data_IF_443450403361
#
_entry.id   IF_443450403361
#
_cell.length_a   1.000
_cell.length_b   1.000
_cell.length_c   1.000
_cell.angle_alpha   90.00
_cell.angle_beta   90.00
_cell.angle_gamma   90.00
#
_symmetry.space_group_name_H-M   'P 1'
#
loop_
_entity.id
_entity.type
_entity.pdbx_description
1 polymer ?
#
# COMPACT_ATOMS: atom_id res chain seq x y z
N UNK A 1 43.91 11.48 56.58
CA UNK A 1 43.77 11.69 55.35
C UNK A 1 42.63 10.92 54.89
N UNK A 2 41.14 11.46 54.71
CA UNK A 2 40.28 11.01 54.43
C UNK A 2 39.83 11.77 52.85
N UNK A 3 39.76 10.45 51.93
CA UNK A 3 39.35 10.38 50.70
C UNK A 3 37.93 10.63 50.28
N UNK A 4 37.71 11.85 49.52
CA UNK A 4 36.33 12.07 48.99
C UNK A 4 36.44 11.32 47.59
N UNK A 5 35.27 10.52 47.64
CA UNK A 5 35.00 9.95 46.78
C UNK A 5 33.97 10.35 45.87
N UNK A 6 33.97 11.49 44.95
CA UNK A 6 32.83 12.29 43.77
C UNK A 6 31.97 11.34 43.12
N UNK A 7 31.09 10.93 43.22
CA UNK A 7 30.31 9.96 42.52
C UNK A 7 29.72 11.29 41.50
N UNK A 8 30.05 11.10 40.10
CA UNK A 8 29.70 11.81 38.88
C UNK A 8 28.55 10.99 38.28
N UNK A 9 27.38 11.21 38.53
CA UNK A 9 26.06 11.05 38.12
C UNK A 9 26.11 11.34 36.79
N UNK A 10 26.75 10.86 35.65
CA UNK A 10 26.10 11.37 34.16
C UNK A 10 24.53 11.02 34.46
N UNK A 11 23.66 11.72 33.85
CA UNK A 11 22.67 12.32 33.72
C UNK A 11 22.61 12.16 31.67
N UNK A 12 22.15 11.01 31.84
CA UNK A 12 21.80 10.91 29.93
C UNK A 12 20.66 11.62 29.94
N UNK A 13 20.52 12.59 29.08
CA UNK A 13 19.51 13.60 28.85
C UNK A 13 18.89 12.91 27.80
N UNK A 14 17.78 11.90 27.90
CA UNK A 14 16.72 11.47 26.76
C UNK A 14 16.02 12.60 25.97
N UNK A 15 16.65 12.77 25.26
CA UNK A 15 15.82 14.04 24.30
C UNK A 15 14.46 13.63 23.52
N UNK A 16 13.51 14.05 23.81
CA UNK A 16 11.98 13.71 23.16
C UNK A 16 12.48 13.26 22.03
N UNK A 17 12.76 12.37 21.39
CA UNK A 17 12.76 11.89 20.00
C UNK A 17 10.91 13.03 19.28
N UNK A 18 11.14 14.31 18.56
CA UNK A 18 10.26 14.65 18.05
C UNK A 18 9.56 13.32 16.97
N UNK A 19 8.41 13.24 16.73
CA UNK A 19 8.38 12.28 15.74
C UNK A 19 8.10 13.48 14.51
N UNK A 20 8.78 13.04 13.08
CA UNK A 20 8.52 14.27 12.29
C UNK A 20 7.21 14.44 11.62
N UNK A 21 7.01 15.20 11.66
CA UNK A 21 5.33 16.44 11.33
C UNK A 21 5.33 15.54 10.14
N UNK A 22 3.77 15.09 9.65
CA UNK A 22 3.47 14.31 8.85
C UNK A 22 3.38 15.82 7.35
N UNK A 23 3.64 15.53 5.71
CA UNK A 23 3.74 16.28 4.86
C UNK A 23 2.12 16.02 4.04
N UNK A 24 1.67 16.89 4.97
CA UNK A 24 -0.15 16.73 4.09
C UNK A 24 -0.47 17.17 2.95
N UNK A 25 -1.27 16.82 2.27
CA UNK A 25 -1.77 17.03 0.82
C UNK A 25 -2.81 18.16 1.05
N UNK A 26 -3.11 18.50 0.21
CA UNK A 26 -4.24 19.93 0.08
C UNK A 26 -5.70 18.64 0.89
N UNK A 27 -5.83 17.29 0.38
CA UNK A 27 -7.26 16.74 0.72
C UNK A 27 -6.57 15.57 1.20
N UNK A 28 -6.95 15.28 1.86
CA UNK A 28 -6.77 13.71 3.10
C UNK A 28 -7.78 13.22 2.75
N UNK A 29 -7.75 11.73 2.95
CA UNK A 29 -8.96 11.11 3.19
C UNK A 29 -8.41 9.72 3.88
N UNK A 30 -9.43 8.61 4.10
CA UNK A 30 -9.12 6.94 4.47
C UNK A 30 -10.94 6.56 4.39
N UNK A 31 -10.38 5.93 3.64
CA UNK A 31 -11.56 4.68 3.06
C UNK A 31 -11.80 3.46 3.95
N UNK A 32 -12.38 2.50 5.03
CA UNK A 32 -11.79 1.55 5.32
C UNK A 32 -13.40 0.63 4.97
N UNK A 33 -13.45 -0.45 4.46
CA UNK A 33 -14.55 -1.22 3.82
C UNK A 33 -14.59 -2.54 4.45
N UNK A 34 -15.27 -3.25 5.09
CA UNK A 34 -15.12 -4.82 5.39
C UNK A 34 -16.06 -5.60 5.20
N UNK A 35 -16.42 -6.14 3.84
CA UNK A 35 -17.70 -6.65 3.85
C UNK A 35 -17.54 -8.02 4.41
N UNK A 36 -18.88 -8.84 4.97
CA UNK A 36 -19.51 -9.74 5.31
C UNK A 36 -18.40 -10.21 6.72
N UNK A 37 -18.27 -8.96 7.63
CA UNK A 37 -17.28 -8.84 8.64
C UNK A 37 -17.80 -9.86 10.00
N UNK A 38 -19.22 -10.07 9.68
CA UNK A 38 -20.07 -11.38 10.62
C UNK A 38 -19.81 -12.38 9.99
N UNK A 39 -18.57 -12.74 9.06
CA UNK A 39 -18.73 -14.09 8.46
C UNK A 39 -17.17 -14.54 8.64
N UNK A 40 -16.76 -15.98 8.96
CA UNK A 40 -15.22 -16.45 8.94
C UNK A 40 -15.62 -17.61 8.51
N UNK A 41 -16.43 -17.89 7.63
CA UNK A 41 -16.08 -19.20 6.93
C UNK A 41 -15.21 -19.55 5.50
N UNK A 42 -15.18 -18.10 5.10
CA UNK A 42 -14.31 -17.89 3.94
C UNK A 42 -12.79 -16.89 4.57
N UNK A 43 -11.73 -17.64 3.46
CA UNK A 43 -10.53 -16.48 3.92
C UNK A 43 -10.73 -14.97 3.83
N UNK A 44 -10.31 -13.82 4.59
CA UNK A 44 -10.72 -13.02 4.36
C UNK A 44 -9.39 -12.57 3.31
N UNK A 45 -9.37 -11.43 2.35
CA UNK A 45 -8.27 -10.70 1.90
C UNK A 45 -8.23 -9.04 2.14
N UNK A 46 -7.63 -8.27 2.47
CA UNK A 46 -7.28 -7.03 2.57
C UNK A 46 -6.66 -6.52 1.03
N UNK A 47 -7.50 -5.55 0.35
CA UNK A 47 -7.18 -4.69 -0.83
C UNK A 47 -6.22 -3.30 0.24
N UNK A 48 -4.99 -3.07 0.33
CA UNK A 48 -4.54 -1.76 0.36
C UNK A 48 -4.11 -0.86 -0.35
N UNK A 49 -4.41 0.33 -0.74
CA UNK A 49 -3.83 1.21 -1.02
C UNK A 49 -4.68 2.74 -1.65
N UNK A 50 -4.46 3.25 -2.99
CA UNK A 50 -5.85 4.23 -2.60
C UNK A 50 -6.45 4.61 -3.91
N UNK A 51 -7.08 5.36 -4.77
CA UNK A 51 -8.19 5.89 -5.23
C UNK A 51 -8.10 4.62 -6.58
N UNK A 52 -7.15 3.99 -6.96
CA UNK A 52 -6.81 2.84 -8.09
C UNK A 52 -7.44 1.86 -7.33
N UNK A 53 -7.08 1.81 -6.45
CA UNK A 53 -7.30 0.53 -5.35
C UNK A 53 -8.68 0.52 -5.06
N UNK A 54 -9.27 1.39 -4.78
CA UNK A 54 -10.76 1.74 -4.50
C UNK A 54 -11.43 1.68 -5.67
N UNK A 55 -10.84 1.93 -7.21
CA UNK A 55 -12.02 2.13 -8.37
C UNK A 55 -11.79 0.52 -9.42
N UNK A 56 -11.36 -0.32 -8.54
CA UNK A 56 -11.00 -1.64 -8.99
C UNK A 56 -11.91 -3.11 -7.69
N UNK A 57 -12.06 -2.33 -6.87
CA UNK A 57 -12.31 -3.14 -5.80
C UNK A 57 -13.60 -4.07 -5.58
N UNK A 58 -14.76 -3.36 -5.54
CA UNK A 58 -16.00 -3.98 -6.22
C UNK A 58 -15.69 -4.67 -7.72
N UNK A 59 -14.82 -4.95 -8.38
CA UNK A 59 -14.90 -5.53 -9.44
C UNK A 59 -14.11 -7.24 -8.86
N UNK A 60 -12.93 -6.71 -8.32
CA UNK A 60 -12.50 -7.54 -7.52
C UNK A 60 -13.32 -8.55 -6.30
N UNK A 61 -13.99 -7.99 -5.40
CA UNK A 61 -15.03 -8.51 -4.72
C UNK A 61 -16.13 -9.55 -5.73
N UNK A 62 -16.34 -9.23 -7.06
CA UNK A 62 -17.63 -9.89 -7.38
C UNK A 62 -16.61 -11.19 -7.95
N UNK A 63 -15.08 -10.78 -8.44
CA UNK A 63 -14.54 -12.40 -8.96
C UNK A 63 -14.26 -13.04 -7.93
N UNK A 64 -14.01 -12.63 -6.52
CA UNK A 64 -13.36 -13.68 -5.34
C UNK A 64 -15.19 -14.02 -4.51
N UNK A 65 -16.51 -13.58 -5.09
CA UNK A 65 -17.55 -13.99 -4.33
C UNK A 65 -17.56 -15.80 -4.17
N UNK A 66 -17.73 -16.14 -3.33
CA UNK A 66 -18.09 -17.31 -2.89
C UNK A 66 -16.97 -17.71 -2.35
N UNK A 67 -15.51 -17.47 -2.58
CA UNK A 67 -14.34 -17.59 -2.70
C UNK A 67 -13.36 -16.88 -1.41
N UNK A 68 -13.68 -16.00 -1.14
CA UNK A 68 -13.05 -15.09 -0.24
C UNK A 68 -14.12 -13.80 0.22
N UNK A 69 -13.78 -13.13 1.36
CA UNK A 69 -14.39 -12.18 1.98
C UNK A 69 -12.86 -11.00 1.71
N UNK A 70 -13.81 -9.77 0.83
CA UNK A 70 -12.72 -8.48 0.66
C UNK A 70 -13.33 -7.82 1.75
N UNK A 71 -11.84 -6.69 2.05
CA UNK A 71 -11.77 -5.71 3.03
C UNK A 71 -11.17 -4.66 2.30
N UNK A 72 -11.18 -3.31 2.26
CA UNK A 72 -10.49 -2.18 1.64
C UNK A 72 -9.55 -1.28 3.35
N UNK A 73 -8.34 -1.04 2.70
CA UNK A 73 -8.00 0.16 2.99
C UNK A 73 -7.47 1.18 2.49
N UNK A 74 -8.32 1.95 1.88
CA UNK A 74 -7.54 2.96 0.68
C UNK A 74 -7.51 4.32 1.34
N UNK A 75 -6.70 5.04 0.66
CA UNK A 75 -6.35 6.06 1.79
C UNK A 75 -5.19 7.40 0.40
N UNK A 76 -5.14 8.76 0.73
CA UNK A 76 -4.38 9.43 0.40
C UNK A 76 -2.95 9.54 1.19
N UNK A 77 -2.96 8.93 2.05
CA UNK A 77 -1.40 8.50 3.22
C UNK A 77 -0.35 7.71 2.15
N UNK A 78 0.72 8.27 2.33
CA UNK A 78 2.07 7.72 1.50
C UNK A 78 2.68 6.77 2.54
N UNK A 79 2.96 5.99 2.22
CA UNK A 79 4.29 4.96 3.62
C UNK A 79 5.19 5.91 3.80
N UNK A 80 5.22 6.85 3.73
CA UNK A 80 6.24 7.80 3.97
C UNK A 80 5.38 8.84 5.43
N UNK A 81 4.12 8.53 5.39
CA UNK A 81 3.58 9.35 6.13
C UNK A 81 3.99 8.41 7.65
N UNK A 82 4.39 9.24 8.96
CA UNK A 82 4.56 8.52 10.16
C UNK A 82 2.75 8.11 10.59
N UNK A 83 1.64 8.06 10.29
CA UNK A 83 0.57 8.12 10.74
C UNK A 83 -0.19 6.17 9.62
N UNK A 84 0.78 6.55 8.93
CA UNK A 84 0.24 5.46 7.93
C UNK A 84 -0.20 3.82 8.41
N UNK A 85 0.99 3.77 9.62
CA UNK A 85 0.82 2.00 9.97
C UNK A 85 -0.05 1.90 11.19
N UNK A 86 -0.38 2.97 11.65
CA UNK A 86 -1.56 3.08 12.75
C UNK A 86 -2.70 2.68 12.32
N UNK A 87 -3.19 3.78 11.05
CA UNK A 87 -4.38 3.46 10.09
C UNK A 87 -4.53 1.49 9.55
N UNK A 88 -2.89 1.14 9.52
CA UNK A 88 -3.35 -0.46 8.57
C UNK A 88 -2.77 -1.00 9.76
N UNK A 89 -2.21 -0.52 10.82
CA UNK A 89 -2.40 -1.83 12.27
C UNK A 89 -4.01 -1.88 12.91
N UNK A 90 -5.13 -0.70 12.49
CA UNK A 90 -6.06 -0.49 13.49
C UNK A 90 -6.85 -1.76 12.64
N UNK A 91 -7.03 -2.15 11.02
CA UNK A 91 -7.20 -3.26 10.85
C UNK A 91 -6.92 -4.81 10.89
N UNK A 92 -5.44 -5.03 11.09
CA UNK A 92 -4.59 -6.14 11.28
C UNK A 92 -5.15 -6.37 12.70
N UNK A 93 -5.57 -5.58 13.75
CA UNK A 93 -5.68 -5.57 15.59
C UNK A 93 -7.26 -6.59 15.24
N UNK A 94 -8.30 -5.88 14.34
CA UNK A 94 -9.61 -6.06 14.43
C UNK A 94 -9.68 -7.20 13.80
N UNK A 95 -9.18 -8.11 12.55
CA UNK A 95 -9.83 -9.23 11.42
C UNK A 95 -8.29 -9.43 10.90
N UNK A 96 -8.67 -10.95 11.17
CA UNK A 96 -7.49 -11.91 10.35
C UNK A 96 -7.88 -12.09 9.10
N UNK A 97 -6.54 -11.73 8.34
CA UNK A 97 -6.60 -11.60 7.04
C UNK A 97 -5.56 -12.96 6.44
N UNK A 98 -5.90 -13.57 5.54
CA UNK A 98 -5.43 -14.61 4.81
C UNK A 98 -4.09 -14.53 3.64
N UNK A 99 -4.61 -13.08 3.04
CA UNK A 99 -3.92 -12.11 2.15
C UNK A 99 -3.69 -11.07 2.21
N UNK A 100 -3.07 -10.41 1.88
CA UNK A 100 -3.17 -8.55 2.02
C UNK A 100 -2.64 -8.39 0.61
N UNK A 101 -3.36 -7.96 -0.49
CA UNK A 101 -2.42 -6.82 -1.41
C UNK A 101 -2.24 -5.69 -1.51
N UNK A 102 -1.10 -5.55 -1.55
CA UNK A 102 -0.84 -3.85 -1.07
C UNK A 102 -0.18 -3.32 -2.63
N UNK A 103 -0.78 -2.06 -2.05
CA UNK A 103 0.00 -0.78 -3.29
C UNK A 103 0.19 0.27 -2.42
N UNK A 104 1.08 0.83 -2.78
CA UNK A 104 1.19 2.21 -2.49
C UNK A 104 2.42 3.05 -3.32
N UNK A 105 1.82 4.41 -3.80
CA UNK A 105 3.04 5.02 -4.72
C UNK A 105 2.48 6.34 -5.24
N UNK A 106 0.96 7.05 -5.57
CA UNK A 106 0.15 7.75 -6.43
C UNK A 106 0.06 8.85 -5.06
N UNK A 107 0.37 8.53 -4.07
CA UNK A 107 0.34 10.06 -3.15
C UNK A 107 1.85 10.46 -2.21
N UNK A 108 1.55 11.52 -1.89
CA UNK A 108 3.07 11.88 -0.71
C UNK A 108 3.96 12.73 -1.57
N UNK A 109 3.70 13.46 -2.41
CA UNK A 109 4.58 13.87 -3.62
C UNK A 109 5.60 14.96 -2.87
N UNK A 110 5.21 15.26 -1.69
CA UNK A 110 6.04 16.21 -0.67
C UNK A 110 7.27 15.39 0.19
N UNK A 111 7.25 14.06 -0.11
CA UNK A 111 8.47 13.10 0.84
C UNK A 111 9.80 12.95 -0.67
N UNK A 112 10.49 12.88 -0.19
CA UNK A 112 11.42 12.12 -0.94
C UNK A 112 11.52 10.67 -1.02
N UNK A 113 11.76 10.37 -2.66
CA UNK A 113 12.06 8.87 -2.72
C UNK A 113 12.84 7.69 -1.92
N UNK A 114 14.05 8.27 -1.11
CA UNK A 114 14.34 7.68 -0.31
C UNK A 114 12.89 7.79 1.46
N UNK A 115 13.04 8.60 1.38
CA UNK A 115 12.07 8.63 2.88
C UNK A 115 10.54 7.64 2.41
N UNK A 116 10.11 7.51 1.15
CA UNK A 116 9.26 6.21 0.32
C UNK A 116 10.06 5.03 0.88
N UNK A 117 11.03 4.88 0.10
CA UNK A 117 11.71 3.27 0.64
C UNK A 117 11.34 3.05 1.81
N UNK A 118 12.39 3.82 2.59
CA UNK A 118 12.56 3.69 4.27
C UNK A 118 10.81 3.21 5.36
N UNK A 119 10.16 4.28 4.38
CA UNK A 119 8.77 4.06 4.75
C UNK A 119 7.82 2.35 4.36
N UNK A 120 8.03 2.13 3.40
CA UNK A 120 7.61 0.96 2.92
C UNK A 120 8.36 -0.11 3.59
N UNK A 121 9.23 -0.20 4.12
CA UNK A 121 10.50 -1.05 4.51
C UNK A 121 9.48 -1.39 6.04
N UNK A 122 9.43 -0.30 6.73
CA UNK A 122 8.77 0.07 8.22
C UNK A 122 7.52 -0.88 7.91
N UNK A 123 6.25 -0.49 6.60
CA UNK A 123 5.16 -0.79 6.68
C UNK A 123 5.20 -2.41 6.21
N UNK A 124 6.30 -3.41 5.64
CA UNK A 124 6.20 -4.45 5.33
C UNK A 124 6.96 -5.14 6.95
N UNK A 125 7.73 -4.42 7.53
CA UNK A 125 7.88 -5.00 8.55
C UNK A 125 6.85 -4.88 9.80
N UNK A 126 5.81 -4.19 9.82
CA UNK A 126 4.57 -3.92 10.51
C UNK A 126 3.78 -4.80 10.41
N UNK A 127 3.39 -5.19 8.85
CA UNK A 127 2.72 -6.17 8.26
C UNK A 127 2.91 -7.68 8.86
N UNK A 128 4.16 -7.74 8.47
CA UNK A 128 4.72 -8.74 9.00
C UNK A 128 4.68 -9.60 10.24
N UNK A 129 4.70 -8.39 11.13
CA UNK A 129 4.78 -8.16 12.98
C UNK A 129 3.08 -8.78 13.14
N UNK A 130 2.27 -8.32 12.42
CA UNK A 130 0.69 -8.45 13.16
C UNK A 130 -0.45 -8.83 12.14
N UNK A 131 -0.03 -9.42 10.64
CA UNK A 131 -0.86 -10.03 10.12
C UNK A 131 -0.79 -11.64 10.35
N UNK A 132 -0.75 -11.95 11.40
CA UNK A 132 -0.48 -13.45 11.74
C UNK A 132 -0.35 -14.47 11.00
N UNK A 133 0.69 -13.96 9.60
CA UNK A 133 1.53 -15.25 8.55
C UNK A 133 0.50 -14.70 7.65
N UNK A 134 -0.09 -13.50 7.41
CA UNK A 134 -1.19 -13.60 6.00
C UNK A 134 0.09 -13.44 4.95
N UNK A 135 -0.56 -14.19 3.72
CA UNK A 135 0.40 -14.23 2.68
C UNK A 135 0.17 -12.57 1.99
N UNK A 136 1.30 -11.90 1.94
CA UNK A 136 1.67 -10.63 1.83
C UNK A 136 1.86 -10.27 -0.16
N UNK A 137 1.23 -9.84 -1.03
CA UNK A 137 1.34 -9.61 -2.47
C UNK A 137 1.46 -7.97 -2.37
N UNK A 138 2.49 -7.68 -3.30
CA UNK A 138 2.81 -6.17 -3.74
C UNK A 138 1.99 -5.87 -5.10
N UNK A 139 1.46 -5.25 -5.27
CA UNK A 139 1.49 -4.33 -6.70
C UNK A 139 1.99 -3.19 -7.30
N UNK A 140 2.49 -3.34 -8.06
CA UNK A 140 3.06 -2.03 -8.68
C UNK A 140 2.13 -0.90 -8.84
N UNK A 141 2.61 0.24 -8.84
CA UNK A 141 2.07 1.30 -9.09
C UNK A 141 1.62 2.00 -10.13
N UNK A 142 0.64 1.91 -10.56
CA UNK A 142 0.32 2.33 -11.83
C UNK A 142 0.80 3.58 -12.63
N UNK A 143 0.87 3.84 -14.41
CA UNK A 143 1.73 4.98 -14.52
C UNK A 143 0.67 6.45 -14.63
N UNK A 144 0.72 7.34 -14.46
CA UNK A 144 0.10 8.62 -14.68
C UNK A 144 0.44 9.13 -15.98
N UNK A 145 -0.43 9.84 -16.78
CA UNK A 145 -0.60 9.78 -18.19
C UNK A 145 -1.00 11.40 -18.06
N UNK A 146 -0.56 12.32 -18.91
CA UNK A 146 -0.66 14.08 -19.16
C UNK A 146 -2.09 13.92 -19.56
N UNK A 147 -3.29 14.84 -19.26
CA UNK A 147 -4.68 15.38 -19.14
C UNK A 147 -5.03 15.19 -20.54
N UNK A 148 -4.44 16.30 -20.82
CA UNK A 148 -4.11 16.72 -22.49
C UNK A 148 -3.94 15.83 -23.78
N UNK A 149 -3.35 15.01 -22.98
CA UNK A 149 -2.92 13.62 -24.07
C UNK A 149 -2.36 12.09 -23.14
N UNK A 150 -3.78 11.65 -23.43
CA UNK A 150 -3.14 10.27 -22.54
C UNK A 150 -2.39 9.43 -23.22
N UNK A 151 -1.70 9.73 -24.53
CA UNK A 151 -0.74 8.59 -25.07
C UNK A 151 0.82 9.05 -24.35
N UNK A 152 0.88 10.05 -23.66
CA UNK A 152 2.05 10.39 -23.27
C UNK A 152 2.11 10.49 -21.58
N UNK A 153 3.24 9.79 -21.02
CA UNK A 153 3.48 9.98 -19.31
C UNK A 153 3.58 11.32 -18.68
N UNK A 154 2.77 11.33 -17.76
CA UNK A 154 3.21 12.70 -17.16
C UNK A 154 4.35 12.62 -16.13
N UNK A 155 5.50 13.47 -16.16
CA UNK A 155 6.12 13.35 -15.43
C UNK A 155 6.20 12.78 -13.98
N UNK A 156 4.88 12.84 -13.31
CA UNK A 156 5.24 12.17 -12.33
C UNK A 156 5.36 10.25 -12.35
N UNK A 157 5.49 10.56 -13.11
CA UNK A 157 5.53 8.44 -13.97
C UNK A 157 7.00 8.47 -13.53
N UNK A 158 7.96 9.14 -14.01
CA UNK A 158 9.17 9.06 -13.53
C UNK A 158 9.68 8.66 -11.86
N UNK A 159 9.28 9.39 -10.88
CA UNK A 159 8.87 9.02 -9.58
C UNK A 159 8.22 7.62 -9.03
N UNK A 160 7.09 7.38 -10.19
CA UNK A 160 6.56 5.92 -9.97
C UNK A 160 7.19 4.95 -10.29
N UNK A 161 8.24 4.90 -11.56
CA UNK A 161 8.94 4.33 -11.88
C UNK A 161 9.82 4.08 -10.74
N UNK A 162 11.02 5.17 -9.96
CA UNK A 162 11.34 4.90 -8.98
C UNK A 162 11.34 4.23 -7.62
N UNK A 163 9.97 4.30 -7.33
CA UNK A 163 8.94 3.97 -6.56
C UNK A 163 9.02 2.33 -6.49
N UNK A 164 8.62 2.16 -8.22
CA UNK A 164 8.13 0.74 -8.35
C UNK A 164 9.55 -0.02 -8.19
N UNK A 165 10.77 0.50 -8.70
CA UNK A 165 12.18 0.00 -8.48
C UNK A 165 12.73 -0.22 -7.02
N UNK A 166 12.51 0.68 -6.33
CA UNK A 166 12.82 0.36 -5.15
C UNK A 166 11.59 -0.55 -4.35
N UNK A 167 10.49 -0.41 -4.26
CA UNK A 167 9.53 -1.81 -4.00
C UNK A 167 10.26 -2.95 -4.73
N UNK A 168 10.54 -3.34 -5.98
CA UNK A 168 10.80 -4.45 -6.43
C UNK A 168 12.19 -4.87 -5.01
N UNK A 169 13.14 -4.23 -5.32
CA UNK A 169 14.47 -4.78 -4.60
C UNK A 169 13.64 -5.30 -2.71
N UNK A 170 13.13 -4.39 -2.81
CA UNK A 170 12.46 -4.49 -1.10
C UNK A 170 11.91 -5.70 -1.38
N UNK A 171 10.27 -5.99 -2.21
CA UNK A 171 9.82 -7.40 -2.22
C UNK A 171 10.82 -8.36 -2.27
N UNK A 172 11.71 -8.35 -3.51
CA UNK A 172 12.35 -9.05 -3.85
C UNK A 172 13.63 -9.78 -2.45
N UNK A 173 14.05 -8.97 -1.57
CA UNK A 173 14.84 -9.38 -0.28
C UNK A 173 13.78 -9.83 0.33
N UNK A 174 13.10 -9.65 0.54
CA UNK A 174 11.52 -9.94 1.90
C UNK A 174 10.44 -11.23 1.08
N UNK A 175 11.02 -11.82 -0.02
CA UNK A 175 10.33 -13.21 -0.70
C UNK A 175 8.54 -12.65 -0.87
N UNK A 176 8.47 -11.48 -0.81
CA UNK A 176 6.85 -11.32 -1.64
C UNK A 176 6.87 -10.94 -2.93
N UNK A 177 5.94 -11.73 -3.44
CA UNK A 177 5.60 -11.49 -4.79
C UNK A 177 4.90 -10.54 -4.91
N UNK A 178 5.43 -9.68 -6.69
CA UNK A 178 4.76 -9.03 -6.95
C UNK A 178 3.99 -9.18 -8.20
N UNK A 179 2.58 -8.44 -7.73
CA UNK A 179 1.42 -8.57 -9.02
C UNK A 179 1.85 -7.01 -9.59
N UNK A 180 2.25 -6.83 -10.88
CA UNK A 180 2.83 -6.04 -11.82
C UNK A 180 2.07 -4.89 -12.14
N UNK A 181 0.89 -4.54 -11.98
CA UNK A 181 -0.13 -3.41 -12.61
C UNK A 181 0.72 -2.34 -13.26
N UNK A 182 1.39 -1.78 -13.53
CA UNK A 182 2.33 -1.13 -13.75
C UNK A 182 2.42 -1.60 -15.66
N UNK A 183 3.07 -2.89 -15.61
CA UNK A 183 3.16 -3.73 -16.88
C UNK A 183 2.00 -3.60 -17.65
N UNK A 184 0.92 -3.97 -16.58
CA UNK A 184 -0.48 -4.32 -17.27
C UNK A 184 -1.14 -3.11 -18.19
N UNK A 185 -0.88 -2.00 -17.30
CA UNK A 185 -1.17 -0.93 -18.09
C UNK A 185 -0.48 0.19 -19.21
N UNK A 186 0.41 0.17 -18.80
CA UNK A 186 1.44 0.90 -19.57
C UNK A 186 1.01 1.39 -21.08
N UNK A 187 0.64 0.30 -21.83
CA UNK A 187 0.71 0.32 -22.86
C UNK A 187 -0.82 0.57 -23.16
N UNK A 188 -1.99 1.09 -22.74
CA UNK A 188 -3.17 1.02 -22.33
C UNK A 188 -3.66 2.29 -22.12
N UNK A 189 -3.52 3.07 -23.22
CA UNK A 189 -4.10 4.83 -23.44
C UNK A 189 -5.90 4.52 -22.92
N UNK A 190 -6.35 3.86 -23.54
CA UNK A 190 -7.74 3.81 -24.07
C UNK A 190 -8.23 2.92 -22.57
N UNK A 191 -7.62 3.11 -21.49
CA UNK A 191 -8.08 2.51 -20.06
C UNK A 191 -8.23 3.40 -19.30
N UNK A 192 -7.20 4.83 -19.65
CA UNK A 192 -7.27 5.90 -18.87
C UNK A 192 -8.40 6.69 -18.49
N UNK A 193 -9.20 7.14 -17.73
CA UNK A 193 -9.71 8.22 -17.56
C UNK A 193 -9.19 9.35 -17.83
N UNK A 194 -10.02 10.51 -18.37
CA UNK A 194 -9.81 11.18 -18.89
C UNK A 194 -8.59 12.89 -17.66
N UNK A 195 -8.46 11.90 -16.57
CA UNK A 195 -7.64 12.88 -15.81
C UNK A 195 -6.34 12.51 -15.80
N UNK A 196 -6.07 11.28 -16.44
CA UNK A 196 -4.66 10.71 -16.45
C UNK A 196 -4.48 10.13 -15.28
N UNK A 197 -4.82 9.65 -14.14
CA UNK A 197 -4.63 8.91 -13.28
C UNK A 197 -5.33 7.82 -13.16
N UNK A 198 -6.79 8.21 -12.68
CA UNK A 198 -8.23 6.84 -12.76
C UNK A 198 -8.30 6.07 -13.90
N UNK A 199 -8.81 4.89 -14.03
CA UNK A 199 -8.74 4.35 -14.73
C UNK A 199 -10.59 4.00 -15.25
N UNK A 200 -10.66 4.00 -16.25
CA UNK A 200 -12.21 3.99 -16.80
C UNK A 200 -12.95 2.18 -16.19
N UNK A 201 -14.17 2.08 -17.21
CA UNK A 201 -14.77 0.30 -16.65
C UNK A 201 -13.81 -0.58 -17.04
N UNK A 202 -13.53 -0.20 -18.22
CA UNK A 202 -12.29 -1.23 -19.11
C UNK A 202 -11.01 -1.75 -18.18
N UNK A 203 -10.79 -0.31 -18.10
CA UNK A 203 -8.88 -0.85 -17.10
C UNK A 203 -9.69 -1.31 -15.95
N UNK A 204 -10.36 -0.54 -15.18
CA UNK A 204 -10.75 -0.97 -13.75
C UNK A 204 -11.30 -2.82 -13.87
N UNK A 205 -11.87 -3.42 -14.92
CA UNK A 205 -11.84 -4.59 -14.79
C UNK A 205 -10.82 -5.55 -15.29
N UNK A 206 -9.72 -4.79 -16.19
CA UNK A 206 -8.34 -5.62 -16.25
C UNK A 206 -7.66 -5.63 -15.12
N UNK A 207 -7.70 -4.29 -14.32
CA UNK A 207 -6.75 -4.49 -13.62
C UNK A 207 -7.46 -5.21 -12.09
N UNK A 208 -8.65 -5.42 -11.85
CA UNK A 208 -9.41 -6.61 -10.77
C UNK A 208 -9.37 -7.82 -11.41
N UNK A 209 -9.44 -8.35 -12.58
CA UNK A 209 -9.12 -9.62 -13.09
C UNK A 209 -7.89 -10.22 -12.55
N UNK A 210 -6.15 -9.16 -13.08
CA UNK A 210 -5.29 -9.78 -12.44
C UNK A 210 -4.86 -9.93 -11.06
N UNK A 211 -5.69 -8.71 -10.15
CA UNK A 211 -5.45 -8.75 -8.51
C UNK A 211 -6.28 -10.02 -8.29
N UNK A 212 -7.42 -10.20 -8.86
CA UNK A 212 -8.33 -11.23 -8.54
C UNK A 212 -7.35 -12.77 -8.47
N UNK A 213 -6.79 -13.13 -9.87
CA UNK A 213 -6.13 -14.19 -9.96
C UNK A 213 -4.78 -13.92 -8.73
N UNK A 214 -4.20 -13.02 -8.70
CA UNK A 214 -3.04 -12.49 -7.56
C UNK A 214 -3.43 -13.54 -6.57
N UNK A 215 -4.35 -12.75 -5.80
CA UNK A 215 -4.80 -13.34 -4.43
C UNK A 215 -5.40 -14.83 -4.38
N UNK A 216 -6.38 -15.22 -5.38
CA UNK A 216 -6.96 -17.03 -5.55
C UNK A 216 -4.95 -17.60 -5.71
N UNK A 217 -4.24 -17.38 -6.58
CA UNK A 217 -3.59 -17.90 -6.17
C UNK A 217 -2.42 -18.17 -4.98
N UNK A 218 -2.25 -16.75 -4.45
CA UNK A 218 -1.92 -16.69 -2.80
C UNK A 218 -2.79 -17.24 -1.75
N UNK A 219 -3.81 -17.68 -1.88
CA UNK A 219 -5.06 -18.27 -1.40
C UNK A 219 -5.16 -19.96 -1.51
N UNK A 220 -4.24 -20.39 -3.08
CA UNK A 220 -4.46 -21.64 -3.14
C UNK A 220 -6.01 -21.43 -3.89
N UNK A 221 -6.67 -21.44 -4.31
CA UNK A 221 -8.04 -20.97 -4.81
C UNK A 221 -8.37 -21.40 -5.88
N UNK A 222 -9.24 -22.29 -6.51
CA UNK A 222 -9.23 -23.09 -7.47
C UNK A 222 -10.68 -21.87 -8.51
#
# INVERSE_FOLDING_TARGET
>A
MKQFCVLLSLFALCQPSFAEEPIREQIEWIDIWVTHADKSDLPRVLLVGDSITRGYFGAVEKQLAGKACCARLTTSKCVSDPTFNDDLLLLLKQYKFSAIHFNNGLHGWGYSEEQYRDGLLATISAVRKHSDGASLIWATTTPVREKENLETFAERTDRVKVRNRFAAEIMKANGVPTNDLFELVKDHADWQSTDGVHFNAKGNDALAKQVAESVSKALGLK
#
